data_IF_929763579373
#
_entry.id   IF_929763579373
#
_cell.length_a   1.000
_cell.length_b   1.000
_cell.length_c   1.000
_cell.angle_alpha   90.00
_cell.angle_beta   90.00
_cell.angle_gamma   90.00
#
_symmetry.space_group_name_H-M   'P 1'
#
loop_
_entity.id
_entity.type
_entity.pdbx_description
1 polymer ?
#
# COMPACT_ATOMS: atom_id res chain seq x y z
N UNK A 1 -41.43 -2.82 -10.15
CA UNK A 1 -40.23 -2.96 -8.88
C UNK A 1 -39.69 -4.35 -9.42
N UNK A 2 -38.14 -3.64 -9.59
CA UNK A 2 -37.13 -4.74 -9.93
C UNK A 2 -36.32 -4.52 -8.60
N UNK A 3 -36.17 -6.19 -7.87
CA UNK A 3 -35.24 -5.80 -6.42
C UNK A 3 -34.09 -6.23 -7.58
N UNK A 4 -32.90 -5.20 -7.21
CA UNK A 4 -31.91 -5.17 -7.70
C UNK A 4 -31.14 -6.03 -6.35
N UNK A 5 -30.52 -7.52 -6.46
CA UNK A 5 -29.61 -7.89 -5.41
C UNK A 5 -28.52 -7.19 -5.64
N UNK A 6 -28.10 -6.17 -4.21
CA UNK A 6 -26.65 -6.00 -4.33
C UNK A 6 -25.95 -7.45 -3.70
N UNK A 7 -24.76 -7.77 -4.41
CA UNK A 7 -24.37 -8.66 -4.13
C UNK A 7 -22.60 -8.05 -3.47
N UNK A 8 -22.96 -7.79 -1.93
CA UNK A 8 -21.80 -7.16 -0.87
C UNK A 8 -20.68 -8.11 -1.00
N UNK A 9 -19.22 -8.13 -1.79
CA UNK A 9 -18.64 -8.59 -2.06
C UNK A 9 -17.37 -8.25 -0.22
N UNK A 10 -17.84 -9.14 0.42
CA UNK A 10 -16.27 -9.09 1.74
C UNK A 10 -15.24 -9.54 1.05
N UNK A 11 -14.48 -8.89 1.24
CA UNK A 11 -13.11 -8.90 0.78
C UNK A 11 -12.55 -9.33 2.19
N UNK A 12 -12.35 -10.25 2.88
CA UNK A 12 -11.16 -10.91 3.70
C UNK A 12 -10.12 -11.38 3.40
N UNK A 13 -8.67 -10.20 3.34
CA UNK A 13 -8.13 -10.36 3.31
C UNK A 13 -6.82 -11.47 4.41
N UNK A 14 -7.14 -12.85 4.13
CA UNK A 14 -7.07 -13.59 4.92
C UNK A 14 -5.33 -14.17 4.09
N UNK A 15 -4.32 -13.53 5.93
CA UNK A 15 -3.26 -14.34 4.98
C UNK A 15 -2.97 -15.64 5.90
N UNK A 16 -3.33 -17.09 4.71
CA UNK A 16 -2.92 -18.22 5.19
C UNK A 16 -1.45 -18.98 5.17
N UNK A 17 -0.90 -18.75 6.70
CA UNK A 17 0.24 -20.29 6.51
C UNK A 17 0.43 -21.19 6.34
N UNK A 18 0.38 -21.71 5.28
CA UNK A 18 -0.17 -22.61 4.84
C UNK A 18 1.75 -23.20 5.15
N UNK A 19 2.09 -24.49 6.43
CA UNK A 19 2.58 -25.08 7.18
C UNK A 19 2.82 -26.43 5.75
N UNK A 20 3.59 -26.90 5.32
CA UNK A 20 3.79 -27.56 3.88
C UNK A 20 4.56 -28.89 4.95
N UNK A 21 4.02 -29.94 5.45
CA UNK A 21 3.87 -30.84 5.98
C UNK A 21 4.92 -31.86 4.84
N UNK A 22 5.70 -32.05 4.80
CA UNK A 22 6.79 -33.25 3.94
C UNK A 22 7.02 -34.61 4.51
N UNK A 23 6.54 -35.57 3.68
CA UNK A 23 6.73 -36.81 4.16
C UNK A 23 8.23 -36.80 4.12
N UNK A 24 8.69 -37.76 4.97
CA UNK A 24 10.43 -38.21 5.00
C UNK A 24 10.62 -39.35 3.97
N UNK A 25 11.57 -38.73 3.57
CA UNK A 25 12.60 -39.77 2.49
C UNK A 25 13.64 -39.16 3.90
N UNK A 26 14.50 -40.10 4.19
CA UNK A 26 15.43 -39.63 5.09
C UNK A 26 16.97 -39.79 4.00
N UNK A 27 17.52 -38.92 3.73
CA UNK A 27 18.89 -38.34 3.44
C UNK A 27 20.38 -38.33 4.13
N UNK A 28 20.68 -39.47 4.37
CA UNK A 28 22.16 -39.47 5.26
C UNK A 28 22.94 -38.39 5.85
N UNK A 29 22.89 -37.28 4.67
CA UNK A 29 24.04 -36.16 4.55
C UNK A 29 23.11 -34.92 5.16
N UNK A 30 21.86 -34.72 5.49
CA UNK A 30 21.06 -33.85 6.05
C UNK A 30 22.10 -33.24 7.17
N UNK A 31 22.79 -32.15 7.03
CA UNK A 31 23.54 -31.94 8.31
C UNK A 31 21.94 -31.39 9.66
N UNK A 32 21.91 -32.03 10.38
CA UNK A 32 20.92 -31.65 11.30
C UNK A 32 20.37 -29.71 11.32
N UNK A 33 19.04 -29.29 10.92
CA UNK A 33 18.47 -28.38 11.14
C UNK A 33 17.87 -28.26 12.61
N UNK A 34 18.40 -27.30 13.32
CA UNK A 34 18.25 -27.16 15.12
C UNK A 34 17.06 -27.70 14.99
N UNK A 35 16.07 -28.65 15.94
CA UNK A 35 15.18 -28.65 16.60
C UNK A 35 14.76 -27.56 17.66
N UNK A 36 14.57 -26.16 17.36
CA UNK A 36 14.46 -25.04 17.87
C UNK A 36 12.88 -24.42 16.61
N UNK A 37 11.92 -24.72 16.99
CA UNK A 37 10.85 -23.87 16.82
C UNK A 37 11.35 -22.29 17.37
N UNK A 38 12.52 -21.71 16.91
CA UNK A 38 12.46 -20.25 17.30
C UNK A 38 10.76 -19.24 17.30
N UNK A 39 10.69 -18.90 18.55
CA UNK A 39 9.31 -18.35 18.76
C UNK A 39 9.15 -17.60 17.31
N UNK A 40 8.22 -17.41 16.66
CA UNK A 40 7.36 -16.25 15.71
C UNK A 40 7.72 -14.65 16.08
N UNK A 41 8.42 -14.05 15.78
CA UNK A 41 9.03 -13.24 16.28
C UNK A 41 7.65 -12.02 16.78
N UNK A 42 7.44 -12.23 17.62
CA UNK A 42 6.33 -11.58 18.63
C UNK A 42 5.98 -10.17 17.80
N UNK A 43 6.53 -9.67 16.77
CA UNK A 43 6.93 -8.17 15.77
C UNK A 43 6.36 -8.65 14.83
N UNK A 44 5.41 -9.50 14.05
CA UNK A 44 4.57 -10.16 13.16
C UNK A 44 3.67 -9.08 13.22
N UNK A 45 3.41 -8.06 12.28
CA UNK A 45 2.07 -7.83 12.01
C UNK A 45 1.20 -8.33 11.24
N UNK A 46 -0.06 -8.62 12.02
CA UNK A 46 -1.60 -9.20 11.14
C UNK A 46 -2.32 -8.32 11.63
N UNK A 47 -2.60 -7.72 10.27
CA UNK A 47 -3.64 -6.54 9.71
C UNK A 47 -4.83 -6.46 9.05
N UNK A 48 -5.97 -5.99 9.21
CA UNK A 48 -7.10 -5.46 8.08
C UNK A 48 -7.11 -4.09 7.61
N UNK A 49 -7.42 -3.87 6.34
CA UNK A 49 -7.52 -2.15 6.19
C UNK A 49 -9.50 -2.64 6.57
N UNK A 50 -9.73 -1.77 7.27
CA UNK A 50 -10.91 -1.12 7.41
C UNK A 50 -11.41 -0.17 7.39
N UNK A 51 -10.97 0.51 6.41
CA UNK A 51 -10.57 1.77 6.10
C UNK A 51 -12.50 2.46 5.76
N UNK A 52 -13.16 1.75 5.56
CA UNK A 52 -14.73 1.68 5.18
C UNK A 52 -15.22 1.75 7.00
N UNK A 53 -14.95 1.07 7.75
CA UNK A 53 -15.77 1.03 9.11
C UNK A 53 -16.55 2.31 9.77
N UNK A 54 -16.06 3.73 9.53
CA UNK A 54 -16.94 4.35 9.58
C UNK A 54 -18.03 4.72 8.86
N UNK A 55 -17.68 4.55 7.25
CA UNK A 55 -19.00 4.92 6.87
C UNK A 55 -19.97 3.64 6.91
N UNK A 56 -19.64 2.24 6.78
CA UNK A 56 -20.32 1.40 7.31
C UNK A 56 -21.17 1.45 8.75
N UNK A 57 -20.79 1.74 9.78
CA UNK A 57 -21.73 2.17 11.37
C UNK A 57 -22.55 3.03 10.72
N UNK A 58 -22.13 4.48 9.98
CA UNK A 58 -23.32 5.20 9.91
C UNK A 58 -24.23 4.92 9.19
N UNK A 59 -24.15 4.28 8.44
CA UNK A 59 -25.47 3.49 7.60
C UNK A 59 -26.00 2.59 8.48
N UNK A 60 -25.91 2.23 9.62
CA UNK A 60 -26.28 1.27 10.45
C UNK A 60 -26.01 0.33 10.43
N UNK A 61 -24.95 -0.13 10.00
CA UNK A 61 -24.06 -1.34 9.90
C UNK A 61 -23.61 -1.92 11.07
N UNK A 62 -23.80 -3.38 11.97
CA UNK A 62 -23.59 -3.82 13.07
C UNK A 62 -22.75 -4.79 13.10
N UNK A 63 -21.63 -4.66 13.80
CA UNK A 63 -20.87 -6.34 13.46
C UNK A 63 -21.32 -6.63 14.78
N UNK A 64 -20.58 -8.46 15.02
CA UNK A 64 -21.20 -9.23 15.93
C UNK A 64 -19.70 -10.18 16.40
N UNK A 65 -19.42 -10.80 17.28
CA UNK A 65 -18.42 -11.67 17.75
C UNK A 65 -19.18 -13.02 17.58
N UNK A 66 -18.36 -14.01 17.82
CA UNK A 66 -18.75 -15.66 17.29
C UNK A 66 -19.96 -15.62 18.14
N UNK A 67 -20.12 -15.55 19.40
CA UNK A 67 -21.47 -15.44 20.31
C UNK A 67 -22.49 -14.32 20.24
N UNK A 68 -22.49 -13.84 18.80
CA UNK A 68 -23.54 -13.30 18.26
C UNK A 68 -23.96 -11.82 19.24
N UNK A 69 -22.70 -10.97 19.95
CA UNK A 69 -23.21 -10.32 20.60
C UNK A 69 -22.34 -8.62 19.73
N UNK A 70 -23.08 -7.66 19.77
CA UNK A 70 -22.73 -6.20 18.97
C UNK A 70 -21.62 -6.14 19.63
N UNK A 71 -20.54 -5.55 18.97
CA UNK A 71 -18.82 -5.55 19.22
C UNK A 71 -18.85 -4.53 18.66
N UNK A 72 -17.88 -3.40 18.70
CA UNK A 72 -16.99 -2.85 18.01
C UNK A 72 -15.79 -3.48 16.88
N UNK A 73 -15.90 -3.00 15.79
CA UNK A 73 -15.22 -3.41 14.81
C UNK A 73 -13.74 -3.85 15.17
N UNK A 74 -13.14 -2.86 15.58
CA UNK A 74 -11.92 -2.74 16.04
C UNK A 74 -11.34 -3.25 16.60
N UNK A 75 -12.33 -3.59 18.15
CA UNK A 75 -12.18 -4.45 18.93
C UNK A 75 -12.51 -5.56 18.61
N UNK A 76 -13.24 -5.97 18.10
CA UNK A 76 -13.63 -7.55 17.21
C UNK A 76 -12.23 -8.36 16.64
N UNK A 77 -11.77 -7.22 15.69
CA UNK A 77 -10.12 -7.32 15.01
C UNK A 77 -9.09 -8.03 16.25
N UNK A 78 -8.84 -6.77 16.76
CA UNK A 78 -8.42 -7.44 17.86
C UNK A 78 -8.13 -8.50 18.77
N UNK A 79 -9.50 -8.82 19.48
CA UNK A 79 -10.11 -10.15 19.99
C UNK A 79 -9.77 -11.55 19.02
N UNK A 80 -10.04 -10.91 17.61
CA UNK A 80 -9.41 -11.79 16.37
C UNK A 80 -7.88 -12.46 16.42
N UNK A 81 -7.16 -11.93 17.30
CA UNK A 81 -5.65 -11.92 17.15
C UNK A 81 -4.82 -10.35 16.26
N UNK A 82 -5.82 -9.81 15.25
CA UNK A 82 -4.78 -8.88 14.87
C UNK A 82 -4.08 -7.75 14.80
N UNK A 83 -3.31 -7.61 15.11
CA UNK A 83 -2.47 -6.16 16.10
C UNK A 83 -2.64 -5.16 15.44
N UNK A 84 -2.71 -4.70 13.95
CA UNK A 84 -2.58 -4.06 13.06
C UNK A 84 -4.08 -3.44 12.14
N UNK A 85 -3.97 -2.27 12.13
CA UNK A 85 -5.18 -1.98 10.90
C UNK A 85 -4.39 -1.17 9.66
N UNK A 86 -4.53 -1.10 8.31
CA UNK A 86 -4.31 -0.38 7.05
C UNK A 86 -5.65 0.88 7.08
N UNK A 87 -5.31 1.97 7.23
CA UNK A 87 -6.38 3.04 7.11
C UNK A 87 -5.99 4.01 5.50
N UNK A 88 -6.54 3.70 4.75
CA UNK A 88 -6.35 4.80 3.53
C UNK A 88 -6.99 6.47 4.08
N UNK A 89 -6.53 6.87 3.13
CA UNK A 89 -6.82 8.59 2.99
C UNK A 89 -6.36 9.46 1.96
N UNK A 90 -7.62 9.92 1.48
CA UNK A 90 -7.74 10.43 0.42
C UNK A 90 -7.56 12.21 0.78
N UNK A 91 -7.56 12.99 -0.57
CA UNK A 91 -7.47 14.50 -0.23
C UNK A 91 -8.55 15.02 -0.14
N UNK A 92 -9.43 15.09 -1.01
CA UNK A 92 -10.50 16.31 -0.83
C UNK A 92 -11.39 15.15 -1.50
N UNK A 93 -12.38 14.03 -0.91
CA UNK A 93 -13.24 13.33 -0.92
C UNK A 93 -14.97 13.70 -1.19
N UNK A 94 -14.95 14.89 -1.40
CA UNK A 94 -16.49 16.01 -0.92
C UNK A 94 -17.23 15.02 -1.51
N UNK A 95 -17.22 14.23 -3.02
CA UNK A 95 -17.96 13.82 -3.59
C UNK A 95 -18.42 12.40 -3.58
N UNK A 96 -17.73 11.69 -2.37
CA UNK A 96 -18.23 11.02 -1.21
C UNK A 96 -18.40 10.80 -0.06
N UNK A 97 -18.92 12.16 0.64
CA UNK A 97 -19.41 12.34 1.90
C UNK A 97 -18.44 12.62 2.65
N UNK A 98 -16.93 13.14 2.35
CA UNK A 98 -16.11 13.15 3.35
C UNK A 98 -15.33 11.80 3.56
N UNK A 99 -15.98 10.16 3.37
CA UNK A 99 -15.33 8.93 4.01
C UNK A 99 -13.80 9.28 3.84
N UNK A 100 -12.80 8.53 4.54
CA UNK A 100 -11.19 8.50 4.33
C UNK A 100 -10.78 10.09 4.17
N UNK A 101 -11.52 11.22 4.33
CA UNK A 101 -10.49 12.14 4.47
C UNK A 101 -9.61 12.29 5.87
N UNK A 102 -8.67 13.17 6.24
CA UNK A 102 -7.73 13.42 7.35
C UNK A 102 -8.83 13.33 8.92
N UNK A 103 -9.91 13.88 8.94
CA UNK A 103 -10.23 13.95 9.90
C UNK A 103 -11.20 12.46 10.34
N UNK A 104 -11.95 11.58 9.38
CA UNK A 104 -12.38 10.64 9.77
C UNK A 104 -10.83 9.48 9.39
N UNK A 105 -10.08 9.33 8.84
CA UNK A 105 -8.68 8.74 9.13
C UNK A 105 -8.00 8.73 10.80
N UNK A 106 -8.13 10.56 11.17
CA UNK A 106 -7.85 10.27 12.81
C UNK A 106 -8.78 9.86 13.81
N UNK A 107 -10.06 9.49 13.42
CA UNK A 107 -11.44 9.09 14.24
C UNK A 107 -10.79 7.74 14.35
N UNK A 108 -10.69 7.23 12.79
CA UNK A 108 -10.37 5.56 13.08
C UNK A 108 -9.01 5.36 13.65
N UNK A 109 -7.99 5.91 13.51
CA UNK A 109 -6.59 5.68 13.86
C UNK A 109 -6.48 5.61 15.66
N UNK A 110 -7.38 6.74 15.95
CA UNK A 110 -7.70 6.96 17.50
C UNK A 110 -7.91 5.65 18.36
N UNK A 111 -9.23 5.02 17.32
CA UNK A 111 -9.95 3.63 18.03
C UNK A 111 -8.75 2.71 18.23
N UNK A 112 -7.89 2.59 17.10
CA UNK A 112 -7.00 1.38 16.40
C UNK A 112 -5.92 1.74 17.79
N UNK A 113 -5.10 2.93 18.39
CA UNK A 113 -3.99 3.04 19.19
C UNK A 113 -4.93 2.77 20.68
N UNK A 114 -5.95 3.43 20.93
CA UNK A 114 -6.56 3.27 22.14
C UNK A 114 -6.58 2.04 22.61
N UNK A 115 -6.78 0.56 21.29
CA UNK A 115 -7.08 -1.07 21.66
C UNK A 115 -5.42 -1.40 21.34
N UNK A 116 -4.24 -0.46 21.15
CA UNK A 116 -3.25 -0.83 20.92
C UNK A 116 -2.58 -1.59 19.88
N UNK A 117 -3.44 -1.29 18.67
CA UNK A 117 -2.57 -1.52 17.53
C UNK A 117 -1.81 -0.76 16.68
N UNK A 118 -1.24 -1.51 16.10
CA UNK A 118 -0.30 -0.65 14.86
C UNK A 118 -1.02 0.60 13.68
N UNK A 119 -0.79 1.31 13.41
CA UNK A 119 -1.30 1.82 12.72
C UNK A 119 -0.78 1.80 11.25
N UNK A 120 -0.88 1.49 10.00
CA UNK A 120 -0.47 2.07 8.39
C UNK A 120 -1.36 3.12 7.95
N UNK A 121 -0.71 4.01 7.46
CA UNK A 121 -1.60 4.88 6.98
C UNK A 121 -1.63 4.67 5.36
N UNK A 122 -2.09 5.03 4.63
CA UNK A 122 -2.15 4.82 3.37
C UNK A 122 -2.29 5.76 2.24
N UNK A 123 -1.58 6.44 1.67
CA UNK A 123 -2.28 7.76 0.82
C UNK A 123 -2.19 7.65 -0.43
N UNK A 124 -3.65 7.65 -0.65
CA UNK A 124 -3.45 7.41 -2.40
C UNK A 124 -3.37 8.62 -3.14
N UNK A 125 -3.20 9.99 -2.83
CA UNK A 125 -3.32 11.48 -3.26
C UNK A 125 -4.20 11.39 -4.59
N UNK A 126 -4.91 11.09 -4.36
CA UNK A 126 -6.42 11.17 -5.09
C UNK A 126 -7.46 11.89 -4.10
N UNK A 127 -8.79 12.10 -4.89
CA UNK A 127 -9.99 12.46 -4.53
C UNK A 127 -10.86 11.17 -4.31
N UNK A 128 -10.70 9.84 -4.83
CA UNK A 128 -11.06 8.56 -4.86
C UNK A 128 -9.98 7.33 -4.81
N UNK A 129 -10.26 6.60 -5.26
CA UNK A 129 -9.66 4.97 -5.30
C UNK A 129 -8.45 5.84 -6.32
N UNK A 130 -7.31 5.10 -6.65
CA UNK A 130 -6.01 4.92 -6.23
C UNK A 130 -5.73 3.53 -7.11
N UNK A 131 -5.43 2.98 -8.03
CA UNK A 131 -4.85 1.56 -8.65
C UNK A 131 -4.32 1.80 -9.83
N UNK A 132 -4.01 0.28 -10.30
CA UNK A 132 -3.15 0.83 -11.55
C UNK A 132 -3.66 1.03 -12.64
N UNK A 133 -5.26 1.01 -12.83
CA UNK A 133 -5.89 1.52 -14.12
C UNK A 133 -6.66 2.72 -13.62
N UNK A 134 -6.35 3.41 -12.34
CA UNK A 134 -6.25 5.04 -11.93
C UNK A 134 -5.85 5.51 -11.34
N UNK A 135 -4.99 6.70 -11.58
CA UNK A 135 -3.87 7.56 -10.69
C UNK A 135 -4.41 8.87 -11.07
N UNK A 136 -5.85 9.51 -10.24
CA UNK A 136 -6.21 10.82 -10.77
C UNK A 136 -5.94 11.46 -10.14
N UNK A 137 -5.41 12.53 -10.76
CA UNK A 137 -4.89 13.83 -9.53
C UNK A 137 -6.22 14.24 -8.54
N UNK A 138 -5.97 14.39 -7.48
CA UNK A 138 -7.31 15.12 -6.78
C UNK A 138 -7.67 16.48 -7.61
N UNK A 139 -8.67 16.82 -7.86
CA UNK A 139 -9.31 18.08 -8.49
C UNK A 139 -8.98 19.58 -8.15
N UNK A 140 -8.32 19.35 -6.82
CA UNK A 140 -7.48 20.90 -6.16
C UNK A 140 -6.19 20.79 -6.85
N UNK A 141 -5.32 19.80 -7.45
CA UNK A 141 -4.10 20.13 -7.56
C UNK A 141 -4.36 20.12 -9.63
N UNK A 142 -5.30 19.70 -10.32
CA UNK A 142 -5.63 20.18 -11.70
C UNK A 142 -4.73 20.98 -12.16
N UNK A 143 -4.06 21.06 -13.28
CA UNK A 143 -3.22 22.12 -13.88
C UNK A 143 -2.08 22.71 -12.93
N UNK A 144 -1.88 22.06 -11.48
CA UNK A 144 -0.59 22.24 -11.12
C UNK A 144 0.95 21.75 -11.69
N UNK A 145 1.76 22.93 -12.08
CA UNK A 145 3.37 22.03 -12.41
C UNK A 145 3.93 21.26 -11.33
N UNK A 146 4.93 20.57 -12.22
CA UNK A 146 5.56 19.59 -11.43
C UNK A 146 6.19 20.02 -9.56
N UNK A 147 6.82 21.12 -9.93
CA UNK A 147 7.27 21.81 -8.59
C UNK A 147 6.09 22.16 -7.75
N UNK A 148 5.13 22.40 -7.86
CA UNK A 148 3.88 22.69 -6.97
C UNK A 148 2.91 20.98 -6.59
N UNK A 149 2.90 20.44 -7.97
CA UNK A 149 2.47 19.01 -7.41
C UNK A 149 3.35 18.69 -6.16
N UNK A 150 4.34 18.38 -6.40
CA UNK A 150 5.69 18.11 -5.75
C UNK A 150 5.20 18.81 -3.69
N UNK A 151 5.26 19.85 -3.99
CA UNK A 151 4.53 21.04 -2.75
C UNK A 151 3.29 20.50 -2.40
N UNK A 152 2.49 19.87 -2.74
CA UNK A 152 0.62 19.55 -2.41
C UNK A 152 0.97 17.95 -2.16
N UNK A 153 1.92 17.52 -2.39
CA UNK A 153 2.40 16.03 -1.97
C UNK A 153 2.69 16.27 -0.90
N UNK A 154 3.84 16.83 -0.37
CA UNK A 154 4.68 16.92 0.81
C UNK A 154 3.79 17.70 1.69
N UNK A 155 3.08 18.56 0.95
CA UNK A 155 2.02 19.23 1.94
C UNK A 155 1.08 18.47 2.64
N UNK A 156 0.01 17.39 1.71
CA UNK A 156 -0.74 17.01 2.52
C UNK A 156 -0.40 15.74 3.33
N UNK A 157 0.67 15.16 2.50
CA UNK A 157 1.55 14.14 3.89
C UNK A 157 1.67 14.66 5.10
N UNK A 158 2.33 15.77 5.03
CA UNK A 158 2.62 16.25 6.21
C UNK A 158 1.39 17.08 7.11
N UNK A 159 0.21 17.69 6.53
CA UNK A 159 -0.98 18.07 7.17
C UNK A 159 -1.65 16.87 8.11
N UNK A 160 -1.96 15.52 6.73
CA UNK A 160 -2.14 14.34 7.36
C UNK A 160 -2.24 13.88 9.11
N UNK A 161 -0.26 13.43 8.68
CA UNK A 161 0.57 13.48 9.78
C UNK A 161 0.52 13.96 10.99
N UNK A 162 0.47 15.28 10.56
CA UNK A 162 0.66 16.33 11.98
C UNK A 162 -1.14 16.17 12.55
N UNK A 163 -1.98 15.89 11.59
CA UNK A 163 -3.12 15.93 12.71
C UNK A 163 -3.31 14.57 13.29
N UNK A 164 -2.84 13.61 13.34
CA UNK A 164 -1.94 12.51 13.81
C UNK A 164 -1.63 12.77 14.91
N UNK A 165 -0.44 12.75 14.47
CA UNK A 165 0.27 13.63 15.89
C UNK A 165 -0.30 14.72 17.18
N UNK A 166 -1.13 15.38 16.54
CA UNK A 166 -1.91 16.17 17.37
C UNK A 166 -2.96 15.37 18.02
N UNK A 167 -3.60 13.93 17.68
CA UNK A 167 -4.42 13.48 18.36
C UNK A 167 -3.45 12.12 19.35
N UNK A 168 -2.31 12.56 19.21
CA UNK A 168 -1.81 11.32 20.13
C UNK A 168 -1.34 10.24 18.89
N UNK A 169 -1.44 9.98 17.97
CA UNK A 169 -1.23 8.64 17.47
C UNK A 169 -0.45 8.47 16.83
N UNK A 170 0.88 7.83 16.01
CA UNK A 170 2.10 7.64 15.99
C UNK A 170 2.18 6.28 14.91
N UNK A 171 1.81 6.43 13.71
CA UNK A 171 2.23 5.49 12.79
C UNK A 171 2.86 5.09 12.51
N UNK A 172 3.18 3.54 12.41
CA UNK A 172 4.29 2.62 12.06
C UNK A 172 4.60 2.48 10.90
N UNK A 173 3.94 2.72 10.20
CA UNK A 173 4.11 2.48 8.59
C UNK A 173 3.00 3.82 8.03
N UNK A 174 3.47 3.99 6.74
CA UNK A 174 3.53 5.15 5.87
C UNK A 174 3.65 4.57 4.67
N UNK A 175 2.08 4.36 3.45
CA UNK A 175 2.41 3.83 2.18
C UNK A 175 2.68 5.38 1.66
N UNK A 176 2.99 5.58 0.78
CA UNK A 176 3.46 6.68 -0.29
C UNK A 176 3.06 6.10 -1.49
N UNK A 177 1.92 6.40 -1.75
CA UNK A 177 1.16 5.80 -2.89
C UNK A 177 0.42 4.58 -3.08
N UNK A 178 -1.20 4.47 -3.64
CA UNK A 178 -1.67 3.01 -3.62
C UNK A 178 -1.12 2.46 -5.01
N UNK A 179 -0.46 0.91 -5.24
CA UNK A 179 -0.58 0.71 -6.41
C UNK A 179 0.23 1.05 -7.50
N UNK A 180 0.93 1.47 -7.43
CA UNK A 180 1.80 2.70 -8.47
C UNK A 180 2.57 2.50 -9.52
N UNK A 181 2.59 1.07 -9.77
CA UNK A 181 3.48 0.40 -10.90
C UNK A 181 2.75 1.15 -11.97
N UNK A 182 1.68 1.69 -12.73
CA UNK A 182 1.96 2.77 -13.41
C UNK A 182 1.82 4.11 -13.72
N UNK A 183 2.79 4.44 -11.87
CA UNK A 183 2.89 5.61 -11.88
C UNK A 183 1.58 6.54 -10.71
N UNK A 184 1.98 7.68 -10.70
CA UNK A 184 0.96 8.40 -9.78
C UNK A 184 0.53 10.08 -10.12
N UNK A 185 -0.51 10.50 -9.89
CA UNK A 185 -0.67 11.71 -10.34
C UNK A 185 -0.69 11.82 -11.68
N UNK A 186 -1.70 10.88 -12.66
CA UNK A 186 -1.38 10.99 -13.81
C UNK A 186 -2.15 12.46 -14.64
N UNK A 187 -1.35 13.01 -15.79
CA UNK A 187 -1.62 14.11 -16.47
C UNK A 187 -2.57 14.06 -17.28
N UNK A 188 -3.81 14.19 -17.08
CA UNK A 188 -5.58 14.35 -18.02
C UNK A 188 -5.49 15.49 -18.52
N UNK A 189 -4.66 16.61 -18.07
CA UNK A 189 -5.11 17.72 -18.63
C UNK A 189 -4.39 17.67 -19.96
N UNK A 190 -4.49 17.89 -20.70
CA UNK A 190 -3.91 18.39 -21.95
C UNK A 190 -2.51 19.70 -22.25
N UNK A 191 -2.85 20.53 -20.80
CA UNK A 191 -2.38 21.83 -21.13
C UNK A 191 -1.03 21.89 -20.70
N UNK A 192 -0.60 20.30 -19.56
CA UNK A 192 1.04 20.16 -19.50
C UNK A 192 1.25 19.18 -20.34
N UNK A 193 1.25 19.67 -21.91
CA UNK A 193 2.24 19.39 -22.71
C UNK A 193 3.80 19.39 -22.49
N UNK A 194 4.00 17.94 -22.51
CA UNK A 194 5.53 18.18 -21.55
C UNK A 194 6.15 17.45 -21.02
N UNK A 195 5.54 17.22 -19.66
CA UNK A 195 5.47 17.12 -18.04
C UNK A 195 4.49 15.37 -18.14
N UNK A 196 4.50 14.17 -18.91
CA UNK A 196 3.64 13.47 -18.06
C UNK A 196 4.71 12.51 -16.93
N UNK A 197 3.51 12.04 -16.14
CA UNK A 197 4.47 11.84 -14.93
C UNK A 197 3.50 10.13 -14.23
N UNK A 198 2.69 9.39 -16.10
CA UNK A 198 2.42 8.45 -16.08
C UNK A 198 3.51 7.42 -16.72
N UNK A 199 3.63 6.56 -16.45
CA UNK A 199 4.92 5.48 -16.43
C UNK A 199 3.83 4.17 -17.31
N UNK A 200 2.77 4.40 -17.18
CA UNK A 200 1.87 3.32 -18.36
C UNK A 200 2.80 2.91 -19.36
N UNK A 201 3.10 4.32 -20.43
CA UNK A 201 4.15 3.77 -21.39
C UNK A 201 5.19 2.87 -21.05
N UNK A 202 5.57 2.66 -19.94
CA UNK A 202 6.86 1.74 -19.33
C UNK A 202 6.44 0.46 -19.66
N UNK A 203 5.42 -0.18 -19.32
CA UNK A 203 5.14 -1.99 -19.62
C UNK A 203 5.93 -1.79 -21.57
N UNK A 204 6.34 -1.38 -22.08
CA UNK A 204 6.93 -1.52 -23.22
C UNK A 204 7.98 -2.23 -23.31
N UNK A 205 8.22 -3.25 -22.65
CA UNK A 205 9.64 -4.08 -23.26
C UNK A 205 9.87 -4.41 -24.32
N UNK A 206 10.91 -3.40 -24.84
CA UNK A 206 11.42 -3.41 -26.29
C UNK A 206 11.11 -2.86 -27.46
N UNK A 207 10.64 -1.86 -26.52
CA UNK A 207 10.47 -0.23 -27.72
C UNK A 207 11.67 0.37 -27.84
N UNK A 208 12.55 0.03 -29.60
CA UNK A 208 14.13 0.66 -29.91
C UNK A 208 13.98 1.80 -29.98
N UNK A 209 12.74 3.01 -29.78
CA UNK A 209 12.53 4.04 -29.72
C UNK A 209 12.99 4.87 -28.72
N UNK A 210 14.19 5.98 -29.50
CA UNK A 210 15.28 6.97 -28.42
C UNK A 210 14.07 7.81 -28.09
N UNK A 211 13.15 8.36 -28.59
CA UNK A 211 12.03 8.99 -28.03
C UNK A 211 10.98 8.80 -27.16
N UNK A 212 10.86 7.29 -27.41
CA UNK A 212 10.20 6.66 -26.07
C UNK A 212 10.63 6.45 -24.63
N UNK A 213 12.09 6.36 -25.08
CA UNK A 213 13.00 5.68 -23.85
C UNK A 213 13.27 7.24 -23.19
N UNK A 214 13.09 8.21 -23.58
CA UNK A 214 13.43 9.71 -22.80
C UNK A 214 12.15 9.96 -22.61
N UNK A 215 10.99 9.66 -22.87
CA UNK A 215 9.97 10.01 -22.12
C UNK A 215 9.71 8.98 -20.85
N UNK A 216 10.47 8.12 -20.98
CA UNK A 216 9.97 6.75 -20.19
C UNK A 216 10.70 7.33 -18.64
N UNK A 217 12.30 8.17 -18.97
CA UNK A 217 13.51 8.27 -18.10
C UNK A 217 12.69 9.47 -17.36
N UNK A 218 12.08 10.38 -17.82
CA UNK A 218 11.78 11.88 -17.55
C UNK A 218 10.53 11.20 -16.45
N UNK A 219 9.81 10.57 -16.91
CA UNK A 219 8.19 9.57 -15.99
C UNK A 219 8.93 8.96 -14.72
N UNK A 220 10.03 8.36 -14.79
CA UNK A 220 10.07 7.61 -13.78
C UNK A 220 10.82 8.54 -12.70
N UNK A 221 12.03 9.98 -13.12
CA UNK A 221 12.32 11.01 -12.81
C UNK A 221 11.22 11.77 -11.69
N UNK A 222 10.16 11.78 -12.09
CA UNK A 222 9.54 12.40 -11.80
C UNK A 222 8.46 11.65 -10.34
N UNK A 223 8.40 10.34 -10.74
CA UNK A 223 7.21 9.60 -10.26
C UNK A 223 8.65 8.94 -8.45
N UNK A 224 10.04 9.33 -9.03
CA UNK A 224 10.87 9.28 -7.95
C UNK A 224 10.58 10.50 -6.79
N UNK A 225 10.42 11.68 -7.33
CA UNK A 225 10.40 12.90 -7.37
C UNK A 225 9.18 13.24 -6.32
N UNK A 226 7.80 12.39 -6.41
CA UNK A 226 7.04 12.70 -5.72
C UNK A 226 7.06 11.64 -4.73
N UNK A 227 7.94 10.16 -5.27
CA UNK A 227 7.98 9.46 -3.75
C UNK A 227 8.64 10.01 -2.68
N UNK A 228 9.47 11.04 -3.26
CA UNK A 228 10.71 11.40 -2.27
C UNK A 228 9.93 12.21 -1.55
N UNK A 229 9.27 13.37 -1.91
CA UNK A 229 9.15 14.52 -1.88
C UNK A 229 7.92 13.84 0.26
N UNK A 230 7.54 13.05 -0.29
CA UNK A 230 6.29 12.24 0.72
C UNK A 230 7.44 11.56 1.56
N UNK A 231 8.09 10.92 1.29
CA UNK A 231 9.01 10.19 2.03
C UNK A 231 9.48 11.41 2.99
N UNK A 232 9.85 12.27 2.19
CA UNK A 232 10.99 13.27 3.55
C UNK A 232 9.88 14.36 4.12
N UNK A 233 8.48 14.30 4.21
CA UNK A 233 7.32 14.71 4.56
C UNK A 233 7.03 13.69 5.72
N UNK A 234 7.17 12.28 5.70
CA UNK A 234 6.89 11.44 6.73
C UNK A 234 7.65 11.19 7.60
N UNK A 235 8.95 11.73 6.78
CA UNK A 235 10.53 11.60 8.29
C UNK A 235 10.55 12.70 8.59
N UNK A 236 10.47 13.84 8.24
CA UNK A 236 9.79 15.39 8.82
C UNK A 236 9.30 15.23 10.35
N UNK A 237 7.84 14.40 10.06
CA UNK A 237 6.83 14.57 10.93
C UNK A 237 6.91 12.98 12.30
N UNK A 238 7.13 11.79 11.45
CA UNK A 238 7.89 10.85 12.42
C UNK A 238 9.05 10.31 11.92
N UNK A 239 10.26 10.13 12.20
CA UNK A 239 11.52 9.81 11.49
C UNK A 239 11.45 8.58 11.80
N UNK A 240 10.90 7.90 12.82
CA UNK A 240 10.53 6.42 13.01
C UNK A 240 9.72 5.50 12.25
N UNK A 241 8.62 6.72 11.66
CA UNK A 241 7.80 5.94 10.73
C UNK A 241 8.63 4.88 9.67
N UNK A 242 8.33 3.74 9.23
CA UNK A 242 8.50 3.07 7.92
C UNK A 242 7.84 3.39 6.55
N UNK A 243 8.63 4.36 5.85
CA UNK A 243 7.74 4.47 4.52
C UNK A 243 7.90 2.90 3.75
N UNK A 244 6.25 2.96 2.73
CA UNK A 244 6.17 1.91 1.70
C UNK A 244 6.26 2.54 0.85
N UNK A 245 6.69 1.72 0.14
CA UNK A 245 6.34 1.87 -1.61
C UNK A 245 5.50 0.84 -1.70
N UNK A 246 4.49 0.86 -2.59
CA UNK A 246 3.33 -0.38 -2.30
C UNK A 246 2.85 -0.44 -4.00
N UNK A 247 3.28 -2.15 -4.78
CA UNK A 247 2.71 -2.02 -6.21
C UNK A 247 1.49 -3.24 -5.79
N UNK A 248 0.70 -3.46 -6.85
CA UNK A 248 0.16 -4.64 -7.18
C UNK A 248 0.95 -5.75 -7.46
N UNK A 249 0.01 -7.29 -8.49
CA UNK A 249 0.60 -8.33 -8.91
C UNK A 249 1.81 -8.71 -7.76
N UNK A 250 2.14 -8.84 -6.73
CA UNK A 250 2.76 -9.35 -5.80
C UNK A 250 2.98 -10.70 -6.02
N UNK A 251 2.88 -11.52 -6.93
CA UNK A 251 3.25 -12.76 -8.22
C UNK A 251 4.38 -12.15 -8.84
N UNK A 252 4.47 -11.05 -9.37
CA UNK A 252 5.25 -10.82 -10.11
C UNK A 252 6.80 -10.31 -10.33
N UNK A 253 7.77 -11.08 -10.25
CA UNK A 253 9.17 -10.73 -9.52
C UNK A 253 9.65 -10.04 -10.49
N UNK A 254 9.53 -9.82 -11.98
CA UNK A 254 10.30 -9.07 -12.66
C UNK A 254 9.44 -7.84 -13.18
N UNK A 255 8.49 -7.63 -12.52
CA UNK A 255 7.98 -6.58 -12.25
C UNK A 255 8.27 -5.46 -10.80
N UNK A 256 9.11 -6.14 -10.14
CA UNK A 256 9.27 -5.93 -8.74
C UNK A 256 10.44 -5.33 -9.29
N UNK A 257 11.44 -6.49 -9.53
CA UNK A 257 12.82 -5.82 -10.21
C UNK A 257 12.70 -4.70 -11.02
N UNK A 258 12.56 -4.90 -11.87
CA UNK A 258 12.38 -3.60 -12.88
C UNK A 258 11.51 -2.16 -12.44
N UNK A 259 10.84 -2.20 -11.12
CA UNK A 259 10.10 -1.28 -10.54
C UNK A 259 11.20 -0.28 -9.84
N UNK A 260 11.88 -1.31 -8.78
CA UNK A 260 12.17 -0.77 -7.83
C UNK A 260 13.86 -0.68 -8.67
N UNK A 261 14.10 -1.33 -9.53
CA UNK A 261 15.59 -0.81 -10.24
C UNK A 261 15.58 0.63 -10.65
N UNK A 262 14.66 0.61 -11.42
CA UNK A 262 14.23 1.98 -11.93
C UNK A 262 13.61 3.32 -10.88
N UNK A 263 13.40 3.08 -9.98
CA UNK A 263 13.38 3.86 -9.13
C UNK A 263 14.32 4.28 -8.30
N UNK A 264 15.57 2.79 -7.98
CA UNK A 264 16.52 3.23 -7.20
C UNK A 264 17.77 4.30 -8.10
N UNK A 265 17.38 3.68 -9.71
CA UNK A 265 17.97 4.68 -10.62
C UNK A 265 18.45 6.23 -10.89
N UNK A 266 16.56 6.32 -10.47
CA UNK A 266 16.26 7.70 -10.56
C UNK A 266 15.88 8.55 -9.43
N UNK A 267 16.99 7.94 -8.25
CA UNK A 267 17.29 8.57 -6.36
C UNK A 267 16.38 8.34 -5.73
N UNK A 268 15.31 7.61 -6.38
CA UNK A 268 13.99 6.86 -5.19
C UNK A 268 14.14 6.66 -4.14
N UNK A 269 13.43 6.45 -2.24
CA UNK A 269 13.32 6.55 -1.59
C UNK A 269 12.69 5.61 -0.84
N UNK A 270 12.99 4.78 -0.39
CA UNK A 270 11.79 3.97 0.53
C UNK A 270 12.87 2.98 1.88
N UNK A 271 11.67 2.72 2.57
CA UNK A 271 12.44 1.92 3.54
C UNK A 271 11.63 0.38 3.43
N UNK A 272 11.00 0.02 2.94
CA UNK A 272 9.94 -1.05 2.75
C UNK A 272 9.37 -1.22 1.41
N UNK A 273 8.95 -2.30 0.93
CA UNK A 273 7.93 -2.67 0.09
C UNK A 273 6.56 -3.18 0.38
N UNK A 274 5.96 -2.53 -0.28
CA UNK A 274 4.70 -3.09 -0.21
C UNK A 274 3.97 -3.88 -1.12
N UNK A 275 3.12 -5.23 -1.55
CA UNK A 275 2.88 -6.06 -2.09
C UNK A 275 1.64 -6.57 -2.01
N UNK A 276 0.43 -6.08 -2.86
CA UNK A 276 -0.88 -6.55 -3.35
C UNK A 276 -0.97 -8.04 -3.98
N UNK A 277 -1.07 -8.83 -2.84
CA UNK A 277 -0.76 -10.34 -3.54
C UNK A 277 -2.68 -10.86 -3.58
N UNK A 278 -2.76 -11.07 -4.89
CA UNK A 278 -4.40 -11.71 -5.11
C UNK A 278 -4.22 -13.16 -6.01
N UNK A 279 -4.17 -13.88 -4.79
CA UNK A 279 -4.09 -15.14 -5.64
C UNK A 279 -5.39 -15.96 -6.67
N UNK A 280 -6.45 -15.23 -6.86
CA UNK A 280 -7.27 -15.90 -7.42
C UNK A 280 -6.60 -15.28 -8.77
N UNK A 281 -6.14 -14.02 -9.45
CA UNK A 281 -5.66 -13.37 -10.72
C UNK A 281 -4.33 -13.85 -10.55
N UNK A 282 -3.60 -14.55 -10.15
CA UNK A 282 -2.49 -15.08 -10.22
C UNK A 282 -2.81 -16.51 -10.78
N UNK A 283 -3.25 -17.39 -10.17
CA UNK A 283 -4.09 -18.28 -11.03
C UNK A 283 -4.74 -18.90 -11.96
N UNK A 284 -5.20 -17.18 -12.64
CA UNK A 284 -5.68 -17.52 -13.98
C UNK A 284 -4.64 -16.83 -14.80
N UNK A 285 -3.84 -16.22 -14.70
CA UNK A 285 -2.30 -15.70 -15.49
C UNK A 285 -1.15 -16.51 -15.60
N UNK A 286 -1.08 -17.17 -14.76
CA UNK A 286 0.52 -17.47 -14.23
C UNK A 286 -0.33 -19.00 -13.64
N UNK A 287 0.03 -20.52 -14.32
CA UNK A 287 -0.08 -21.61 -13.52
C UNK A 287 1.23 -21.67 -12.15
N UNK A 288 1.59 -21.05 -11.92
CA UNK A 288 3.02 -21.24 -10.94
C UNK A 288 3.18 -20.29 -10.31
N UNK A 289 2.81 -20.80 -8.98
CA UNK A 289 3.30 -19.28 -7.75
C UNK A 289 4.64 -19.08 -7.58
N UNK A 290 5.62 -18.31 -8.15
CA UNK A 290 6.39 -18.26 -7.60
C UNK A 290 6.93 -17.47 -6.41
N UNK A 291 7.04 -17.79 -5.11
CA UNK A 291 7.03 -17.46 -4.13
C UNK A 291 8.29 -16.22 -4.13
N UNK A 292 7.74 -15.32 -4.41
CA UNK A 292 8.55 -13.58 -4.10
C UNK A 292 9.24 -13.83 -2.35
N UNK A 293 8.25 -14.39 -1.59
CA UNK A 293 8.40 -14.28 -0.01
C UNK A 293 9.98 -14.98 -0.18
N UNK A 294 10.17 -15.75 -0.82
CA UNK A 294 11.63 -16.46 -0.82
C UNK A 294 12.66 -15.91 -1.45
N UNK A 295 12.19 -14.58 -2.51
CA UNK A 295 13.44 -13.74 -2.89
C UNK A 295 14.32 -12.75 -2.16
N UNK A 296 12.88 -12.16 -1.47
CA UNK A 296 13.08 -10.66 -0.41
C UNK A 296 14.23 -11.28 0.43
N UNK A 297 14.32 -12.17 1.06
CA UNK A 297 15.50 -13.08 2.04
C UNK A 297 16.71 -13.44 1.24
N UNK A 298 16.43 -13.38 0.10
CA UNK A 298 18.13 -13.72 -0.67
C UNK A 298 18.65 -12.41 -1.00
N UNK A 299 17.67 -11.17 -1.22
CA UNK A 299 18.72 -10.36 -1.36
C UNK A 299 19.39 -9.21 -0.03
N UNK A 300 19.08 -9.07 0.71
CA UNK A 300 19.83 -9.01 2.08
C UNK A 300 20.99 -9.57 2.55
N UNK A 301 21.08 -11.23 2.11
CA UNK A 301 22.45 -11.23 2.16
C UNK A 301 23.63 -11.07 1.44
N UNK A 302 23.49 -10.68 0.45
CA UNK A 302 24.44 -10.30 -0.52
C UNK A 302 25.46 -8.79 -0.44
N UNK A 303 24.77 -8.16 0.57
CA UNK A 303 25.32 -6.92 1.11
C UNK A 303 26.63 -6.95 1.99
N UNK A 304 26.76 -8.33 2.26
CA UNK A 304 27.73 -8.81 3.80
C UNK A 304 29.06 -9.34 3.18
N UNK A 305 29.15 -8.86 2.08
CA UNK A 305 30.97 -9.23 1.62
C UNK A 305 31.92 -7.55 1.41
#
# INVERSE_FOLDING_TARGET
MKHMKFLTFFFCIAFAVFACSSNNETDPNAGGLPDKEEPLATDFAKGADISWVTEMEHKGMKFYNTSGVETDCFQLMKDLGLNAVRLRVWVDPKEHDNWCNTADLVTKAKRAAELGMDVMVDFHYSDWWADPGQQHKPAAWKGLNLADLKKAVAGHTADVLNALKAAGVTPKWVQVGNEIRSGMLWDEDAALSGASYDVRECDVKGSNSTSEEVKYRENFANLAAFINVGYDAVKSVFDDAIVIVHLDNGYDNELYTWFFDELRANGGKWDMIGMSLYPYWTMLEHKEYTCLLYTSDAADEEDSV
#
